data_IF_384768575825
#
_entry.id   IF_384768575825
#
_cell.length_a   1.000
_cell.length_b   1.000
_cell.length_c   1.000
_cell.angle_alpha   90.00
_cell.angle_beta   90.00
_cell.angle_gamma   90.00
#
_symmetry.space_group_name_H-M   'P 1'
#
loop_
_entity.id
_entity.type
_entity.pdbx_description
1 polymer ?
#
# COMPACT_ATOMS: atom_id res chain seq x y z
N UNK A 1 -8.82 -10.52 -24.63
CA UNK A 1 -7.35 -10.59 -24.21
C UNK A 1 -7.40 -10.36 -22.64
N UNK A 2 -6.93 -11.23 -21.65
CA UNK A 2 -6.56 -10.74 -20.26
C UNK A 2 -6.19 -9.58 -19.87
N UNK A 3 -6.72 -8.83 -18.78
CA UNK A 3 -6.14 -8.08 -18.67
C UNK A 3 -5.35 -7.55 -17.96
N UNK A 4 -4.09 -7.06 -18.22
CA UNK A 4 -2.60 -6.87 -17.79
C UNK A 4 -2.53 -6.52 -16.22
N UNK A 5 -1.55 -7.30 -16.32
CA UNK A 5 -1.01 -7.41 -14.62
C UNK A 5 -0.23 -6.19 -14.20
N UNK A 6 -0.93 -5.51 -13.24
CA UNK A 6 -0.37 -4.21 -12.39
C UNK A 6 0.28 -4.60 -11.58
N UNK A 7 1.73 -4.00 -11.28
CA UNK A 7 2.58 -3.87 -9.76
C UNK A 7 2.35 -2.58 -9.36
N UNK A 8 2.20 -2.53 -8.38
CA UNK A 8 2.42 -1.43 -7.35
C UNK A 8 3.46 -0.74 -6.87
N UNK A 9 4.49 -1.38 -6.98
CA UNK A 9 5.84 -1.44 -6.52
C UNK A 9 6.98 -1.38 -7.59
N UNK A 10 7.59 -0.35 -6.96
CA UNK A 10 8.90 -0.35 -7.40
C UNK A 10 10.28 -1.53 -8.40
N UNK A 11 10.05 -2.57 -7.85
CA UNK A 11 10.74 -3.46 -8.08
C UNK A 11 9.82 -4.93 -8.10
N UNK A 12 8.62 -4.47 -8.37
CA UNK A 12 7.56 -5.59 -8.27
C UNK A 12 8.31 -6.86 -7.68
N UNK A 13 8.21 -5.94 -6.30
CA UNK A 13 8.29 -6.72 -4.76
C UNK A 13 6.87 -7.25 -4.85
N UNK A 14 5.49 -6.53 -4.94
CA UNK A 14 4.45 -7.31 -4.87
C UNK A 14 4.32 -8.40 -6.30
N UNK A 15 4.62 -8.61 -7.10
CA UNK A 15 4.39 -9.47 -7.70
C UNK A 15 5.59 -11.04 -7.45
N UNK A 16 6.86 -10.34 -7.26
CA UNK A 16 7.67 -11.63 -6.42
C UNK A 16 6.77 -12.44 -5.30
N UNK A 17 6.42 -11.40 -4.05
CA UNK A 17 5.48 -11.57 -3.13
C UNK A 17 4.09 -12.75 -3.76
N UNK A 18 3.71 -12.31 -4.88
CA UNK A 18 2.21 -12.92 -5.12
C UNK A 18 2.97 -14.22 -5.64
N UNK A 19 4.00 -14.28 -6.04
CA UNK A 19 4.32 -15.93 -6.74
C UNK A 19 4.41 -17.19 -5.37
N UNK A 20 4.28 -16.47 -4.06
CA UNK A 20 4.64 -16.95 -3.45
C UNK A 20 2.92 -17.31 -1.90
N UNK A 21 2.52 -16.50 -2.45
CA UNK A 21 1.31 -16.41 -1.64
C UNK A 21 0.13 -15.92 -2.42
N UNK A 22 -0.12 -15.84 -3.54
CA UNK A 22 -1.09 -15.84 -4.82
C UNK A 22 -1.89 -17.20 -5.19
N UNK A 23 -3.34 -16.73 -5.23
CA UNK A 23 -4.10 -17.64 -4.94
C UNK A 23 -4.94 -17.58 -3.80
N UNK A 24 -4.33 -17.25 -2.84
CA UNK A 24 -5.12 -16.71 -1.55
C UNK A 24 -5.73 -15.75 -1.31
N UNK A 25 -6.88 -16.18 -0.71
CA UNK A 25 -8.13 -14.77 -0.75
C UNK A 25 -7.91 -14.00 0.70
N UNK A 26 -6.84 -14.60 1.62
CA UNK A 26 -6.75 -13.88 2.22
C UNK A 26 -5.36 -14.04 2.89
N UNK A 27 -4.25 -13.32 3.62
CA UNK A 27 -3.36 -13.24 4.28
C UNK A 27 -2.92 -12.19 5.36
N UNK A 28 -1.71 -12.04 5.65
CA UNK A 28 -1.25 -11.11 6.59
C UNK A 28 -0.15 -10.15 5.83
N UNK A 29 0.13 -8.95 6.35
CA UNK A 29 1.37 -8.34 6.18
C UNK A 29 1.69 -6.87 7.48
N UNK A 30 3.08 -6.89 7.28
CA UNK A 30 3.51 -5.74 7.71
C UNK A 30 4.46 -4.84 7.03
N UNK A 31 4.12 -4.02 6.69
CA UNK A 31 4.92 -2.40 5.73
C UNK A 31 5.36 -1.71 6.50
N UNK A 32 6.34 -1.21 6.71
CA UNK A 32 7.49 -0.64 7.64
C UNK A 32 8.19 0.84 6.60
N UNK A 33 7.66 1.82 6.91
CA UNK A 33 7.65 3.04 5.88
C UNK A 33 7.25 2.74 4.07
N UNK A 34 5.33 2.54 4.76
CA UNK A 34 4.87 1.94 3.58
C UNK A 34 4.81 2.95 2.56
N UNK A 35 5.03 4.37 3.01
CA UNK A 35 5.03 5.54 1.97
C UNK A 35 3.50 5.27 1.80
N UNK A 36 2.87 6.10 0.13
CA UNK A 36 2.32 5.72 -0.28
C UNK A 36 1.40 5.11 -0.45
N UNK A 37 0.02 4.90 -0.45
CA UNK A 37 -1.16 3.37 -0.21
C UNK A 37 -0.68 2.70 -1.30
N UNK A 38 -0.39 3.34 -2.64
CA UNK A 38 -0.89 2.87 -3.86
C UNK A 38 0.52 3.10 -5.02
N UNK A 39 1.08 4.28 -4.98
CA UNK A 39 2.64 4.00 -5.73
C UNK A 39 3.69 3.57 -5.00
N UNK A 40 4.44 3.08 -5.64
CA UNK A 40 5.79 1.96 -5.39
C UNK A 40 5.02 1.84 -4.13
N UNK A 41 4.09 0.75 -3.40
CA UNK A 41 3.78 0.01 -2.72
C UNK A 41 3.81 -1.34 -3.03
N UNK A 42 4.83 -2.14 -1.84
CA UNK A 42 4.65 -3.70 -2.08
C UNK A 42 3.86 -4.42 -1.17
N UNK A 43 2.50 -3.78 -0.72
CA UNK A 43 1.69 -4.42 0.11
C UNK A 43 -0.02 -3.84 -0.61
N UNK A 44 -0.06 -2.87 -1.87
CA UNK A 44 -1.00 -2.51 -1.84
C UNK A 44 -1.76 -3.52 -2.99
N UNK A 45 -1.19 -4.14 -3.61
CA UNK A 45 -1.67 -5.83 -4.43
C UNK A 45 -2.35 -6.74 -3.42
N UNK A 46 -1.97 -6.80 -2.51
CA UNK A 46 -2.42 -7.77 -1.53
C UNK A 46 -3.36 -6.99 -0.88
N UNK A 47 -3.81 -5.91 -0.58
CA UNK A 47 -4.82 -5.31 -0.22
C UNK A 47 -5.96 -5.15 -1.05
N UNK A 48 -5.53 -5.55 -2.46
CA UNK A 48 -7.01 -5.29 -3.63
C UNK A 48 -7.52 -7.00 -3.41
N UNK A 49 -6.64 -7.96 -3.11
CA UNK A 49 -6.76 -9.18 -3.20
C UNK A 49 -7.57 -9.53 -1.92
N UNK A 50 -7.55 -8.89 -0.69
CA UNK A 50 -8.52 -9.09 0.11
C UNK A 50 -7.80 -8.82 1.58
N UNK A 51 -6.75 -9.08 1.23
CA UNK A 51 -5.56 -9.21 2.69
C UNK A 51 -5.87 -7.83 3.51
N UNK A 52 -5.22 -8.05 4.77
CA UNK A 52 -5.13 -7.38 5.41
C UNK A 52 -3.83 -6.96 6.30
N UNK A 53 -2.88 -5.75 6.90
CA UNK A 53 -2.01 -5.80 7.38
C UNK A 53 -1.88 -4.79 8.27
N UNK A 54 -1.02 -4.21 8.82
CA UNK A 54 -0.34 -3.46 9.33
C UNK A 54 1.13 -2.65 8.71
N UNK A 55 0.32 -1.41 8.14
CA UNK A 55 1.46 -0.58 7.53
C UNK A 55 1.78 0.84 8.63
N UNK A 56 3.15 0.82 8.55
CA UNK A 56 3.70 2.00 9.37
C UNK A 56 4.45 3.59 8.54
N UNK A 57 3.98 4.24 8.76
CA UNK A 57 4.68 5.46 7.99
C UNK A 57 4.23 7.05 8.93
N UNK A 58 5.26 7.28 8.91
CA UNK A 58 5.52 8.65 9.67
C UNK A 58 4.77 10.00 9.32
N UNK A 59 5.10 10.24 7.61
CA UNK A 59 4.48 11.07 7.59
C UNK A 59 2.84 11.46 7.83
N UNK A 60 2.28 12.59 8.59
CA UNK A 60 1.24 12.74 9.02
C UNK A 60 -0.01 12.35 7.53
N UNK A 61 0.62 13.22 6.42
CA UNK A 61 -0.26 13.23 4.94
C UNK A 61 -0.18 11.97 4.64
N UNK A 62 0.85 11.50 4.59
CA UNK A 62 0.50 9.91 3.78
C UNK A 62 -0.57 8.26 4.68
N UNK A 63 0.17 9.10 6.18
CA UNK A 63 -0.30 8.21 6.97
C UNK A 63 -2.32 8.48 7.12
N UNK A 64 -2.67 9.89 6.73
CA UNK A 64 -3.97 10.26 6.63
C UNK A 64 -4.56 9.06 5.43
N UNK A 65 -3.72 9.71 3.89
CA UNK A 65 -4.04 9.07 3.45
C UNK A 65 -4.12 7.31 2.94
N UNK A 66 -3.66 6.76 3.84
CA UNK A 66 -3.50 5.53 3.84
C UNK A 66 -4.99 4.84 4.81
N UNK A 67 -4.90 5.17 5.85
CA UNK A 67 -6.21 5.33 6.23
C UNK A 67 -7.25 5.67 5.45
N UNK A 68 -7.53 6.45 4.41
CA UNK A 68 -8.75 6.90 3.36
C UNK A 68 -9.08 6.03 2.04
N UNK A 69 -7.65 5.52 1.45
CA UNK A 69 -7.50 4.34 0.82
C UNK A 69 -7.52 2.89 1.01
N UNK A 70 -7.26 2.94 2.12
CA UNK A 70 -6.54 1.79 2.48
C UNK A 70 -7.86 0.88 4.23
N UNK A 71 -8.54 1.09 4.17
CA UNK A 71 -9.41 1.41 5.78
C UNK A 71 -9.46 -0.13 6.56
N UNK A 72 -9.02 -1.37 5.79
CA UNK A 72 -8.87 -2.81 6.07
C UNK A 72 -7.65 -2.62 7.24
N UNK A 73 -7.10 -1.94 6.86
CA UNK A 73 -5.23 -2.44 7.30
C UNK A 73 -5.25 -1.17 8.46
N UNK A 74 -4.38 -1.87 9.71
CA UNK A 74 -4.21 -0.78 11.08
C UNK A 74 -2.97 0.15 10.29
N UNK A 75 -3.17 1.23 10.65
CA UNK A 75 -2.26 2.54 10.19
C UNK A 75 -1.76 3.21 11.07
N UNK A 76 -0.14 2.73 11.25
CA UNK A 76 0.25 3.23 12.31
C UNK A 76 1.20 4.67 12.22
N UNK A 77 1.01 5.53 12.80
CA UNK A 77 1.79 6.81 12.38
C UNK A 77 3.52 6.83 13.17
N UNK A 78 3.98 5.94 13.28
CA UNK A 78 5.28 6.48 13.74
C UNK A 78 6.48 6.08 12.79
N UNK A 79 7.55 6.42 13.86
CA UNK A 79 9.09 5.72 13.09
C UNK A 79 9.05 4.31 14.01
N UNK A 80 9.93 3.67 13.08
CA UNK A 80 10.58 2.01 14.15
C UNK A 80 11.81 2.42 14.16
N UNK A 81 12.30 2.14 15.48
CA UNK A 81 13.47 2.44 15.43
C UNK A 81 14.22 1.47 17.17
N UNK A 82 15.12 1.87 17.34
CA UNK A 82 15.69 1.02 18.84
C UNK A 82 14.90 0.79 19.79
N UNK A 83 13.68 1.51 20.31
CA UNK A 83 13.81 1.88 21.41
C UNK A 83 12.32 2.90 21.16
N UNK A 84 11.33 2.21 22.20
CA UNK A 84 10.10 3.07 22.18
C UNK A 84 9.77 4.71 22.95
N UNK A 85 9.67 5.69 22.26
CA UNK A 85 10.11 7.03 22.56
C UNK A 85 9.78 8.01 21.65
N UNK A 86 10.54 9.32 21.45
CA UNK A 86 10.00 10.00 20.08
C UNK A 86 11.76 10.36 19.71
N UNK A 87 11.79 10.56 18.80
CA UNK A 87 12.62 11.12 17.71
C UNK A 87 12.30 12.31 16.53
N UNK A 88 13.52 12.82 16.43
CA UNK A 88 13.32 13.76 15.30
C UNK A 88 12.95 12.94 13.96
N UNK A 89 12.36 13.07 12.99
CA UNK A 89 11.78 12.60 11.83
C UNK A 89 11.77 13.97 11.13
N UNK A 90 12.74 13.79 10.34
CA UNK A 90 13.28 14.89 8.94
C UNK A 90 12.59 14.74 7.66
N UNK A 91 11.54 15.12 7.83
CA UNK A 91 9.78 15.06 6.98
C UNK A 91 10.46 15.83 5.30
N UNK A 92 10.60 15.17 4.11
CA UNK A 92 10.97 16.05 3.43
C UNK A 92 9.02 15.98 2.71
N UNK A 93 8.89 17.02 2.41
CA UNK A 93 7.20 17.15 1.35
C UNK A 93 7.09 16.89 0.22
N UNK A 94 8.21 17.37 -0.89
CA UNK A 94 8.03 17.19 -2.25
C UNK A 94 8.83 15.98 -2.85
N UNK A 95 9.22 15.50 -2.24
CA UNK A 95 10.20 14.09 -2.39
C UNK A 95 9.99 13.14 -0.92
N UNK A 96 8.93 12.70 -0.62
CA UNK A 96 9.01 11.61 0.63
C UNK A 96 9.85 10.58 0.94
N UNK A 97 10.25 10.15 -0.74
CA UNK A 97 11.46 8.81 -0.07
C UNK A 97 12.34 9.25 0.35
N UNK A 98 12.70 10.33 0.74
CA UNK A 98 13.76 11.13 1.21
C UNK A 98 13.79 11.57 2.79
N UNK A 99 12.52 11.20 3.34
CA UNK A 99 12.64 11.54 5.03
C UNK A 99 12.85 10.67 5.59
N UNK A 100 13.39 10.99 6.81
CA UNK A 100 14.65 9.89 7.38
C UNK A 100 14.80 10.76 9.07
N UNK A 101 14.74 9.75 9.69
CA UNK A 101 14.89 9.66 10.82
C UNK A 101 16.53 10.07 11.47
N UNK A 102 17.39 10.07 10.33
CA UNK A 102 19.29 9.96 10.46
C UNK A 102 19.38 11.52 9.52
N UNK A 103 19.74 12.63 10.65
CA UNK A 103 20.23 13.75 10.80
C UNK A 103 20.83 13.52 9.41
N UNK A 104 22.55 12.81 8.60
CA UNK A 104 23.10 13.11 8.39
C UNK A 104 22.52 12.70 7.06
N UNK A 105 21.77 11.52 6.85
CA UNK A 105 21.21 11.53 5.58
C UNK A 105 19.93 12.79 4.94
N UNK A 106 19.40 13.55 6.26
CA UNK A 106 18.65 14.59 6.05
C UNK A 106 19.49 15.91 5.09
N UNK A 107 20.96 15.84 5.95
CA UNK A 107 21.62 16.85 4.67
C UNK A 107 22.13 16.44 3.83
N UNK A 108 22.41 15.34 3.66
CA UNK A 108 22.71 14.46 1.83
C UNK A 108 21.55 15.21 1.07
N UNK A 109 20.26 14.86 1.23
CA UNK A 109 19.11 15.16 0.75
C UNK A 109 19.15 16.62 0.20
N UNK A 110 19.44 17.75 1.41
CA UNK A 110 19.56 19.23 0.50
C UNK A 110 20.82 19.40 0.24
N UNK A 111 22.00 18.82 0.54
CA UNK A 111 23.14 19.25 -0.31
C UNK A 111 23.70 18.28 -1.69
N UNK A 112 22.72 17.61 -2.35
CA UNK A 112 22.94 16.63 -3.02
C UNK A 112 21.75 16.58 -4.00
N UNK A 113 20.88 16.95 -3.61
CA UNK A 113 19.10 17.04 -4.46
C UNK A 113 18.24 17.96 -3.94
N UNK A 114 18.98 19.39 -3.49
CA UNK A 114 18.42 20.35 -2.84
C UNK A 114 17.07 20.15 -2.50
N UNK A 115 16.72 18.87 -2.07
CA UNK A 115 15.69 18.77 -1.32
C UNK A 115 15.64 19.01 0.70
N UNK A 116 14.86 19.95 1.03
CA UNK A 116 15.02 20.62 2.16
C UNK A 116 14.34 19.80 3.26
N UNK A 117 14.35 19.39 4.55
CA UNK A 117 13.55 18.41 5.45
C UNK A 117 13.15 19.76 6.65
N UNK A 118 11.82 19.29 7.18
CA UNK A 118 11.28 20.01 8.50
C UNK A 118 11.87 18.88 9.28
N UNK A 119 12.30 19.34 10.40
CA UNK A 119 12.16 18.67 11.55
C UNK A 119 11.58 18.40 12.30
N UNK A 120 10.11 17.09 13.07
CA UNK A 120 8.97 17.15 13.77
C UNK A 120 9.22 16.08 14.66
N UNK A 121 9.01 16.17 15.88
CA UNK A 121 8.83 15.28 17.14
C UNK A 121 8.32 14.34 16.48
N UNK A 122 8.35 13.12 16.28
CA UNK A 122 7.26 11.98 15.89
C UNK A 122 7.71 10.80 17.04
N UNK A 123 6.40 10.26 17.57
CA UNK A 123 6.19 8.97 17.90
C UNK A 123 7.63 7.52 17.33
N UNK A 124 8.48 6.89 18.25
CA UNK A 124 8.85 5.67 17.90
C UNK A 124 8.59 4.79 18.55
N UNK A 125 8.32 3.31 17.80
CA UNK A 125 8.01 2.12 18.17
C UNK A 125 8.83 1.27 17.79
N UNK A 126 9.14 0.04 18.54
CA UNK A 126 10.04 -1.02 18.27
C UNK A 126 9.35 -2.01 17.11
N UNK A 127 10.16 -2.75 16.67
CA UNK A 127 9.32 -4.13 15.30
C UNK A 127 8.95 -4.70 16.47
N UNK A 128 8.98 -5.29 17.93
CA UNK A 128 9.15 -5.89 18.82
C UNK A 128 7.69 -5.52 19.19
N UNK A 129 7.40 -4.08 20.04
CA UNK A 129 5.92 -3.83 20.07
C UNK A 129 5.26 -3.45 19.18
N UNK A 130 5.37 -3.71 18.29
CA UNK A 130 4.78 -3.16 17.16
C UNK A 130 4.05 -5.00 16.73
N UNK A 131 4.43 -5.65 16.47
CA UNK A 131 4.65 -7.17 16.10
C UNK A 131 3.05 -8.01 17.59
N UNK A 132 4.27 -7.14 18.74
CA UNK A 132 3.21 -7.30 20.59
C UNK A 132 2.17 -7.05 20.59
N UNK A 133 1.19 -5.94 19.73
CA UNK A 133 0.20 -5.31 19.52
C UNK A 133 -0.81 -6.17 18.48
N UNK A 134 -0.28 -6.19 17.04
CA UNK A 134 -0.86 -6.16 15.88
C UNK A 134 -0.75 -7.05 15.03
N UNK A 135 0.20 -7.97 15.33
CA UNK A 135 0.89 -9.15 14.37
C UNK A 135 0.47 -10.44 15.22
N UNK A 136 -0.10 -11.43 13.62
CA UNK A 136 -0.03 -12.95 14.43
C UNK A 136 1.30 -13.53 14.66
N UNK A 137 1.17 -14.34 15.60
CA UNK A 137 2.87 -14.90 15.79
C UNK A 137 3.62 -15.69 14.26
N UNK A 138 2.87 -15.96 13.07
CA UNK A 138 3.19 -16.01 12.32
C UNK A 138 3.06 -15.56 11.02
N UNK A 139 3.42 -15.11 10.03
CA UNK A 139 2.69 -14.24 8.67
C UNK A 139 3.46 -14.63 7.57
N UNK A 140 2.92 -13.74 6.59
CA UNK A 140 3.04 -13.82 5.11
C UNK A 140 4.42 -13.19 5.15
N UNK A 141 4.04 -11.74 5.29
CA UNK A 141 5.54 -10.71 4.85
C UNK A 141 6.18 -9.67 5.76
N UNK A 142 7.27 -9.35 5.80
CA UNK A 142 7.08 -8.53 6.62
C UNK A 142 8.60 -7.51 5.63
N UNK A 143 8.02 -6.51 5.22
CA UNK A 143 8.36 -5.35 4.43
C UNK A 143 9.06 -4.33 5.07
N UNK A 144 10.44 -3.71 5.18
CA UNK A 144 11.13 -2.94 5.84
C UNK A 144 12.23 -1.46 4.54
N UNK A 145 11.44 -0.51 5.19
CA UNK A 145 12.11 0.43 3.93
C UNK A 145 12.00 1.65 4.47
N UNK A 146 12.80 1.92 5.78
CA UNK A 146 12.89 3.38 6.21
C UNK A 146 14.55 4.30 6.29
N UNK A 147 15.01 4.25 4.79
CA UNK A 147 15.49 5.43 4.41
C UNK A 147 16.79 5.39 5.73
N UNK A 148 17.41 3.96 5.49
CA UNK A 148 18.69 3.65 6.06
C UNK A 148 18.81 3.34 7.68
N UNK A 149 17.67 3.21 8.33
CA UNK A 149 17.47 2.73 9.50
C UNK A 149 17.38 1.10 9.62
N UNK A 150 16.92 0.26 8.74
CA UNK A 150 16.65 -0.73 8.51
C UNK A 150 17.36 -2.28 9.71
N UNK A 151 18.43 -1.69 10.17
CA UNK A 151 19.16 -2.65 10.67
C UNK A 151 18.72 -2.04 12.18
N UNK A 152 18.28 -0.94 12.80
CA UNK A 152 18.11 -0.77 14.10
C UNK A 152 16.59 -1.08 13.91
N UNK A 153 15.75 -1.42 13.09
CA UNK A 153 14.25 -1.88 12.81
C UNK A 153 14.63 -3.39 12.95
N UNK A 154 15.51 -3.96 12.65
CA UNK A 154 15.36 -5.37 12.11
C UNK A 154 16.13 -6.13 13.68
N UNK A 155 16.84 -5.63 14.38
CA UNK A 155 17.83 -6.08 15.37
C UNK A 155 16.56 -6.14 17.13
N UNK A 156 15.56 -5.00 16.43
CA UNK A 156 14.90 -4.63 18.07
C UNK A 156 13.41 -5.35 17.33
N UNK A 157 13.34 -6.50 16.95
CA UNK A 157 11.98 -7.35 16.63
C UNK A 157 12.36 -8.65 17.63
N UNK A 158 11.25 -9.15 17.96
CA UNK A 158 11.19 -10.86 18.28
C UNK A 158 11.05 -11.32 17.34
N UNK A 159 12.38 -11.96 16.77
CA UNK A 159 12.25 -13.15 15.58
C UNK A 159 11.98 -14.63 16.35
N UNK A 160 11.34 -15.02 17.95
CA UNK A 160 11.33 -15.93 18.21
C UNK A 160 9.93 -15.97 18.32
N UNK A 161 8.82 -15.12 18.56
CA UNK A 161 7.80 -14.88 19.15
C UNK A 161 6.59 -14.41 17.41
N UNK A 162 7.55 -14.28 16.90
CA UNK A 162 7.09 -13.40 15.65
C UNK A 162 8.24 -14.12 14.21
N UNK A 163 7.49 -14.56 13.56
CA UNK A 163 7.59 -15.23 12.10
C UNK A 163 7.25 -14.81 10.70
N UNK A 164 7.25 -13.88 10.21
CA UNK A 164 7.39 -13.50 8.78
C UNK A 164 7.86 -14.79 7.97
N UNK A 165 7.36 -14.79 7.21
CA UNK A 165 7.65 -16.40 6.25
C UNK A 165 8.49 -15.12 5.49
N UNK A 166 8.53 -14.54 4.90
CA UNK A 166 9.33 -13.56 4.22
C UNK A 166 9.76 -12.36 4.43
N UNK A 167 10.78 -12.05 4.97
CA UNK A 167 11.19 -10.69 5.22
C UNK A 167 12.14 -9.89 3.94
N UNK A 168 11.31 -8.74 3.49
CA UNK A 168 11.54 -7.73 2.27
C UNK A 168 12.46 -7.13 3.13
N UNK A 169 13.95 -6.07 2.77
CA UNK A 169 14.52 -4.92 3.10
C UNK A 169 14.94 -4.59 2.38
N UNK A 170 15.31 -3.11 1.81
CA UNK A 170 15.57 -2.26 0.86
C UNK A 170 16.87 -2.46 1.68
N UNK A 171 18.16 -2.32 0.27
CA UNK A 171 19.62 -3.16 1.17
C UNK A 171 20.62 -2.70 0.59
N UNK A 172 20.19 -1.10 0.02
CA UNK A 172 20.81 -0.03 -0.38
C UNK A 172 21.21 1.26 0.68
N UNK A 173 22.42 1.44 0.49
CA UNK A 173 22.37 2.76 1.80
C UNK A 173 22.01 4.08 0.59
N UNK A 174 20.81 4.93 1.18
CA UNK A 174 20.38 6.25 0.83
C UNK A 174 21.72 6.98 0.29
N UNK A 175 21.44 7.26 -1.27
CA UNK A 175 22.48 8.32 -1.65
C UNK A 175 23.64 7.50 -2.55
N UNK A 176 24.43 6.44 -1.54
CA UNK A 176 25.63 6.20 -1.82
C UNK A 176 25.32 4.51 -2.53
N UNK A 177 23.64 3.99 -2.97
CA UNK A 177 23.83 2.75 -3.32
C UNK A 177 24.73 1.76 -2.87
N UNK A 178 25.26 1.62 -2.34
CA UNK A 178 26.54 0.79 -1.40
C UNK A 178 25.65 -0.46 -0.36
N UNK A 179 25.69 -1.76 -0.41
CA UNK A 179 25.27 -2.78 0.53
C UNK A 179 25.57 -2.38 1.64
N UNK A 180 24.28 -2.01 2.28
CA UNK A 180 23.59 -1.72 3.62
C UNK A 180 23.57 -3.06 4.32
N UNK A 181 22.83 -4.25 3.85
CA UNK A 181 22.67 -5.91 4.50
C UNK A 181 23.87 -6.35 5.09
N UNK A 182 25.67 -5.97 5.26
CA UNK A 182 26.30 -6.45 5.68
C UNK A 182 26.08 -6.23 7.70
N UNK A 183 25.11 -5.04 7.73
CA UNK A 183 24.78 -4.71 9.00
C UNK A 183 24.10 -5.49 9.69
N UNK A 184 23.16 -5.96 8.65
CA UNK A 184 21.98 -6.80 9.61
C UNK A 184 21.81 -8.47 9.45
N UNK A 185 22.37 -8.79 7.86
CA UNK A 185 22.20 -10.09 7.66
C UNK A 185 22.51 -11.26 8.43
N UNK A 186 23.92 -10.94 9.00
CA UNK A 186 24.67 -12.06 10.08
C UNK A 186 23.38 -12.02 11.39
N UNK A 187 22.90 -10.89 11.72
CA UNK A 187 22.41 -11.37 12.66
C UNK A 187 20.64 -12.07 12.34
N UNK A 188 20.06 -12.03 10.96
CA UNK A 188 18.95 -12.75 10.56
C UNK A 188 18.90 -13.78 10.30
N UNK A 189 20.60 -13.87 9.92
CA UNK A 189 20.95 -15.85 9.43
C UNK A 189 20.55 -16.61 10.80
N UNK A 190 21.61 -15.76 11.86
CA UNK A 190 21.20 -16.20 13.36
C UNK A 190 19.58 -16.27 13.74
N UNK A 191 19.09 -15.57 13.33
CA UNK A 191 17.46 -16.20 13.61
C UNK A 191 16.44 -16.91 12.55
N UNK A 192 17.69 -17.96 11.82
CA UNK A 192 17.39 -19.01 10.87
C UNK A 192 16.18 -18.17 9.89
N UNK A 193 17.18 -17.29 9.74
CA UNK A 193 16.56 -16.42 7.57
C UNK A 193 17.33 -16.55 7.04
N UNK A 194 17.06 -16.85 5.33
CA UNK A 194 18.23 -17.06 4.46
C UNK A 194 17.92 -16.23 3.45
N UNK A 195 18.76 -15.18 2.86
CA UNK A 195 18.53 -14.61 1.48
C UNK A 195 18.26 -15.72 -0.10
N UNK A 196 16.89 -15.32 -0.13
CA UNK A 196 16.43 -15.92 -1.53
C UNK A 196 16.80 -14.97 -2.72
N UNK A 197 16.96 -14.14 -2.58
CA UNK A 197 16.37 -13.09 -3.97
C UNK A 197 16.97 -11.63 -3.57
N UNK A 198 17.38 -10.77 -4.76
CA UNK A 198 17.60 -9.63 -4.81
C UNK A 198 17.45 -8.59 -5.94
N UNK A 199 16.61 -7.87 -5.94
CA UNK A 199 15.70 -7.31 -7.22
C UNK A 199 16.19 -6.19 -7.55
N UNK A 200 17.58 -5.83 -6.98
CA UNK A 200 18.46 -4.69 -7.25
C UNK A 200 18.64 -3.57 -6.55
N UNK A 201 17.33 -3.51 -5.57
CA UNK A 201 17.15 -2.75 -4.58
C UNK A 201 16.80 -3.33 -2.80
N UNK A 202 15.93 -4.40 -2.89
CA UNK A 202 15.51 -5.13 -1.65
C UNK A 202 16.33 -6.34 -2.09
N UNK A 203 16.41 -6.79 -1.04
CA UNK A 203 17.05 -8.66 -0.67
C UNK A 203 15.52 -8.97 0.17
N UNK A 204 15.76 -10.18 0.01
CA UNK A 204 14.33 -10.96 0.30
C UNK A 204 15.49 -12.37 1.26
N UNK A 205 14.24 -12.44 2.41
CA UNK A 205 14.92 -13.72 3.52
C UNK A 205 13.88 -14.08 3.41
N UNK A 206 14.47 -15.79 3.95
CA UNK A 206 13.24 -16.56 3.93
C UNK A 206 13.42 -17.65 5.49
N UNK A 207 12.04 -17.34 5.84
CA UNK A 207 12.40 -18.34 7.20
C UNK A 207 12.83 -19.78 6.86
N UNK A 208 13.72 -20.03 7.88
CA UNK A 208 13.97 -21.92 7.96
C UNK A 208 12.58 -22.74 7.26
N UNK A 209 11.58 -22.29 8.56
CA UNK A 209 10.36 -23.29 8.29
C UNK A 209 9.41 -22.76 7.29
N UNK A 210 10.10 -21.93 6.21
CA UNK A 210 9.27 -21.81 5.09
C UNK A 210 9.69 -21.89 3.47
N UNK A 211 10.80 -22.67 3.78
CA UNK A 211 11.95 -23.15 2.57
C UNK A 211 11.50 -23.62 1.58
N UNK A 212 9.77 -24.21 1.66
CA UNK A 212 9.43 -24.36 0.51
C UNK A 212 8.62 -23.20 -0.75
N UNK A 213 9.27 -21.81 -0.27
CA UNK A 213 8.81 -20.63 -0.66
C UNK A 213 9.97 -20.31 -1.20
N UNK A 214 11.42 -20.77 -1.80
CA UNK A 214 12.26 -20.89 -2.34
C UNK A 214 11.80 -21.03 -4.32
N UNK A 215 10.92 -21.67 -4.26
CA UNK A 215 10.95 -22.44 -5.71
C UNK A 215 10.21 -20.77 -6.31
N UNK A 216 9.48 -19.88 -5.84
CA UNK A 216 8.94 -18.59 -5.79
C UNK A 216 9.96 -17.36 -6.48
N UNK A 217 11.07 -17.82 -5.65
CA UNK A 217 12.31 -16.87 -6.53
C UNK A 217 12.97 -17.51 -7.11
N UNK A 218 13.32 -18.70 -7.29
CA UNK A 218 14.42 -19.16 -8.23
C UNK A 218 14.11 -18.94 -9.45
N UNK A 219 13.25 -18.97 -9.80
CA UNK A 219 12.40 -19.12 -10.97
C UNK A 219 11.90 -17.47 -11.70
N UNK A 220 12.54 -16.64 -10.40
CA UNK A 220 11.87 -15.58 -10.38
C UNK A 220 12.22 -14.64 -12.09
N UNK A 221 11.61 -14.15 -12.93
CA UNK A 221 12.30 -13.21 -13.91
C UNK A 221 12.35 -11.70 -13.21
N UNK A 222 13.79 -11.61 -13.96
CA UNK A 222 14.05 -9.53 -14.42
C UNK A 222 12.82 -9.02 -14.15
N UNK A 223 11.88 -9.18 -14.94
CA UNK A 223 10.37 -8.40 -15.23
C UNK A 223 9.58 -9.03 -15.46
N UNK A 224 7.88 -9.20 -15.60
CA UNK A 224 7.41 -9.75 -15.24
C UNK A 224 6.44 -9.16 -16.97
N UNK A 225 6.40 -10.43 -17.71
CA UNK A 225 5.97 -10.12 -19.23
C UNK A 225 4.65 -9.68 -19.36
N UNK A 226 4.12 -8.99 -19.76
CA UNK A 226 2.87 -8.65 -19.84
C UNK A 226 1.90 -8.02 -18.68
N UNK A 227 3.14 -7.69 -17.19
CA UNK A 227 2.49 -6.44 -16.56
C UNK A 227 4.10 -5.05 -16.71
N UNK A 228 3.18 -3.91 -16.07
CA UNK A 228 3.22 -2.71 -15.99
C UNK A 228 3.66 -1.66 -14.79
N UNK A 229 4.45 -1.67 -14.36
CA UNK A 229 4.42 -0.99 -12.79
C UNK A 229 3.34 0.62 -13.30
N UNK A 230 2.55 0.80 -11.66
CA UNK A 230 1.25 1.51 -11.93
C UNK A 230 2.01 3.23 -12.08
N UNK A 231 3.13 3.15 -11.69
CA UNK A 231 4.24 4.53 -11.41
C UNK A 231 4.18 4.85 -13.20
N UNK A 232 3.85 4.30 -13.98
CA UNK A 232 4.13 4.98 -15.46
C UNK A 232 2.48 4.55 -15.96
N UNK A 233 1.65 4.79 -15.62
CA UNK A 233 0.37 4.55 -15.53
C UNK A 233 -0.14 6.51 -15.94
N UNK A 234 -0.46 6.91 -17.00
CA UNK A 234 -0.95 8.45 -17.20
C UNK A 234 -2.12 8.73 -16.29
N UNK A 235 -2.41 9.92 -15.96
CA UNK A 235 -3.90 10.75 -15.35
C UNK A 235 -5.41 9.91 -15.73
N UNK A 236 -5.42 8.96 -15.18
CA UNK A 236 -6.76 8.09 -14.99
C UNK A 236 -7.83 8.94 -16.17
N UNK A 237 -8.06 10.33 -16.27
CA UNK A 237 -9.12 10.72 -17.35
C UNK A 237 -8.53 11.44 -18.19
N UNK A 238 -7.43 11.25 -18.55
CA UNK A 238 -6.33 11.14 -20.23
C UNK A 238 -6.40 9.48 -21.10
N UNK A 239 -6.01 8.75 -19.70
CA UNK A 239 -5.89 7.36 -20.31
C UNK A 239 -6.89 6.23 -20.02
N UNK A 240 -7.80 6.07 -21.36
CA UNK A 240 -8.16 4.99 -21.09
C UNK A 240 -8.58 3.72 -20.95
N UNK A 241 -7.23 3.04 -20.79
CA UNK A 241 -6.21 2.41 -20.41
C UNK A 241 -6.06 1.92 -18.77
N UNK A 242 -6.29 3.24 -18.03
CA UNK A 242 -6.20 3.34 -16.64
C UNK A 242 -7.28 2.42 -15.97
N UNK A 243 -6.82 1.91 -15.34
CA UNK A 243 -7.96 0.64 -14.50
C UNK A 243 -9.33 1.04 -14.03
N UNK A 244 -9.29 2.85 -14.10
CA UNK A 244 -10.20 3.38 -12.94
C UNK A 244 -11.06 4.38 -13.74
N UNK A 245 -10.47 4.73 -14.86
CA UNK A 245 -11.06 5.26 -15.73
C UNK A 245 -12.03 5.93 -15.97
N UNK A 246 -13.44 4.81 -16.00
CA UNK A 246 -14.55 5.14 -15.68
C UNK A 246 -15.06 6.00 -14.70
N UNK A 247 -14.49 5.40 -13.61
CA UNK A 247 -15.04 6.59 -12.49
C UNK A 247 -14.34 7.58 -12.73
N UNK A 248 -12.91 8.15 -12.61
CA UNK A 248 -12.42 8.87 -13.05
C UNK A 248 -13.57 10.20 -14.15
N UNK A 249 -13.52 9.61 -15.20
CA UNK A 249 -14.85 10.65 -15.56
C UNK A 249 -15.84 10.60 -15.09
N UNK A 250 -16.69 10.15 -13.85
CA UNK A 250 -18.17 10.82 -13.27
C UNK A 250 -17.33 11.69 -12.18
N UNK A 251 -16.16 11.76 -12.36
CA UNK A 251 -15.29 12.78 -10.86
C UNK A 251 -14.76 13.81 -11.66
N UNK A 252 -14.79 14.04 -12.60
CA UNK A 252 -14.35 14.91 -13.51
C UNK A 252 -14.41 16.01 -12.96
N UNK A 253 -13.61 17.60 -13.25
CA UNK A 253 -13.67 18.82 -12.78
C UNK A 253 -13.67 19.14 -10.95
N UNK A 254 -13.29 17.94 -10.26
CA UNK A 254 -13.27 17.68 -8.84
C UNK A 254 -11.51 17.87 -8.39
N UNK A 255 -10.94 17.92 -6.91
CA UNK A 255 -9.89 17.79 -6.86
C UNK A 255 -9.43 16.24 -7.16
N UNK A 256 -9.13 16.23 -7.74
CA UNK A 256 -8.26 14.23 -8.38
C UNK A 256 -7.51 14.27 -7.58
N UNK A 257 -6.67 14.78 -7.11
CA UNK A 257 -5.59 14.95 -6.40
C UNK A 257 -5.87 14.31 -4.39
N UNK A 258 -6.79 14.84 -4.06
CA UNK A 258 -7.48 14.79 -2.62
C UNK A 258 -8.62 13.44 -2.86
N UNK A 259 -9.08 13.12 -3.85
CA UNK A 259 -10.16 12.62 -3.86
C UNK A 259 -10.54 11.43 -2.69
N UNK A 260 -9.55 10.80 -2.48
CA UNK A 260 -9.24 9.77 -1.20
C UNK A 260 -10.07 10.33 0.41
N UNK A 261 -9.56 11.60 0.17
CA UNK A 261 -9.97 12.68 1.54
C UNK A 261 -10.86 13.04 1.28
N UNK A 262 -12.11 13.45 0.30
CA UNK A 262 -13.47 13.98 0.26
C UNK A 262 -14.30 12.80 1.76
N UNK A 263 -15.40 13.95 1.85
CA UNK A 263 -16.32 13.49 2.65
C UNK A 263 -17.44 12.40 1.89
N UNK A 264 -17.87 11.39 2.57
CA UNK A 264 -19.16 10.33 1.96
C UNK A 264 -20.35 10.80 1.48
N UNK A 265 -20.24 11.70 1.72
CA UNK A 265 -21.86 12.98 1.13
C UNK A 265 -21.49 13.46 -0.35
N UNK A 266 -19.93 14.06 -0.18
CA UNK A 266 -19.55 14.69 -0.88
C UNK A 266 -19.38 13.95 -2.29
N UNK A 267 -18.74 12.38 -2.22
CA UNK A 267 -18.19 11.41 -2.87
C UNK A 267 -19.58 11.04 -4.11
N UNK A 268 -20.85 10.68 -3.33
CA UNK A 268 -22.21 10.25 -3.33
C UNK A 268 -22.61 11.36 -4.71
N UNK A 269 -22.65 12.67 -3.77
CA UNK A 269 -23.07 13.54 -5.19
C UNK A 269 -22.47 13.65 -5.91
N UNK A 270 -21.10 13.44 -6.26
CA UNK A 270 -20.13 13.85 -7.48
C UNK A 270 -20.84 12.59 -8.19
N UNK A 271 -20.47 11.32 -7.92
CA UNK A 271 -21.01 10.21 -8.67
C UNK A 271 -22.35 10.00 -9.04
N UNK A 272 -23.37 10.84 -8.72
CA UNK A 272 -24.31 10.93 -8.61
C UNK A 272 -24.93 11.86 -9.46
N UNK A 273 -24.25 12.69 -9.79
CA UNK A 273 -24.74 14.62 -10.47
C UNK A 273 -25.22 14.19 -11.34
N UNK A 274 -25.08 13.43 -12.56
CA UNK A 274 -25.99 13.39 -13.83
C UNK A 274 -27.30 12.16 -13.39
N UNK A 275 -27.17 12.42 -12.30
CA UNK A 275 -28.99 11.35 -12.17
C UNK A 275 -30.12 12.20 -11.44
N UNK A 276 -31.22 12.21 -12.51
CA UNK A 276 -32.39 12.80 -11.58
C UNK A 276 -32.98 12.40 -10.20
N UNK A 277 -33.17 13.80 -9.45
CA UNK A 277 -33.01 13.07 -8.38
C UNK A 277 -34.48 12.31 -7.85
N UNK A 278 -35.23 12.33 -8.43
CA UNK A 278 -36.45 11.29 -8.43
C UNK A 278 -36.01 9.74 -9.08
N UNK A 279 -35.29 9.53 -9.50
CA UNK A 279 -34.52 8.20 -9.73
C UNK A 279 -33.54 7.36 -8.93
N UNK A 280 -32.82 8.63 -7.87
CA UNK A 280 -31.97 8.25 -6.63
C UNK A 280 -33.26 7.93 -5.63
N UNK A 281 -34.18 8.03 -5.81
CA UNK A 281 -35.42 7.85 -4.35
C UNK A 281 -35.98 6.24 -5.04
N UNK A 282 -35.99 6.07 -6.45
CA UNK A 282 -36.59 4.64 -6.75
C UNK A 282 -36.06 3.17 -5.67
N UNK A 283 -37.11 2.78 -5.63
CA UNK A 283 -36.21 1.30 -5.02
C UNK A 283 -35.52 0.55 -6.08
N UNK A 284 -34.14 0.06 -5.35
CA UNK A 284 -33.41 -0.49 -6.09
C UNK A 284 -33.39 -2.15 -5.90
N UNK A 285 -33.76 -2.60 -6.91
CA UNK A 285 -34.14 -4.45 -7.47
C UNK A 285 -32.15 -4.59 -7.51
N UNK A 286 -32.24 -6.26 -7.33
CA UNK A 286 -31.04 -6.56 -7.36
C UNK A 286 -29.89 -5.74 -9.34
N UNK A 287 -31.46 -5.51 -10.18
CA UNK A 287 -30.98 -5.56 -11.62
C UNK A 287 -30.60 -3.56 -11.22
N UNK A 288 -31.21 -2.81 -10.70
CA UNK A 288 -30.42 -1.32 -10.28
C UNK A 288 -29.19 -1.63 -9.43
N UNK A 289 -28.93 -2.41 -8.65
CA UNK A 289 -27.41 -2.68 -7.95
C UNK A 289 -26.63 -2.94 -8.71
N UNK A 290 -27.09 -4.21 -9.96
CA UNK A 290 -26.21 -4.58 -10.86
C UNK A 290 -25.56 -3.20 -11.97
N UNK A 291 -26.48 -2.42 -12.73
CA UNK A 291 -26.52 -1.46 -12.98
C UNK A 291 -25.39 -0.07 -12.54
N UNK A 292 -25.87 0.28 -10.69
CA UNK A 292 -25.07 0.71 -10.16
C UNK A 292 -23.74 1.01 -10.29
N UNK A 293 -23.60 -0.67 -9.98
CA UNK A 293 -21.96 -1.20 -9.92
C UNK A 293 -21.13 -1.00 -10.75
N UNK A 294 -22.00 -1.76 -12.58
CA UNK A 294 -21.73 -1.56 -13.91
C UNK A 294 -21.21 -0.13 -14.03
N UNK A 295 -22.17 0.95 -13.75
CA UNK A 295 -21.70 2.35 -13.99
C UNK A 295 -20.52 2.83 -13.18
N UNK A 296 -20.09 2.20 -11.92
CA UNK A 296 -19.14 2.92 -11.51
C UNK A 296 -17.71 2.08 -11.78
N UNK A 297 -18.00 0.46 -12.42
CA UNK A 297 -16.46 0.23 -12.34
C UNK A 297 -16.74 -0.80 -13.07
N UNK A 298 -17.76 -1.18 -13.58
CA UNK A 298 -18.18 -1.44 -15.23
C UNK A 298 -18.34 -3.07 -15.33
N UNK A 299 -18.54 -4.04 -16.41
CA UNK A 299 -19.45 -5.37 -16.36
C UNK A 299 -18.83 -6.33 -15.48
N UNK A 300 -16.86 -6.32 -15.60
CA UNK A 300 -16.44 -7.02 -15.18
C UNK A 300 -16.08 -6.32 -13.46
N UNK A 301 -16.63 -6.19 -13.23
CA UNK A 301 -17.06 -5.55 -11.66
C UNK A 301 -16.01 -6.51 -10.58
N UNK A 302 -16.79 -7.82 -10.45
CA UNK A 302 -16.68 -8.81 -9.82
C UNK A 302 -16.69 -8.58 -8.05
N UNK A 303 -18.02 -7.09 -7.75
CA UNK A 303 -18.48 -6.96 -6.40
C UNK A 303 -19.99 -7.36 -7.18
N UNK A 304 -20.97 -7.88 -5.85
CA UNK A 304 -22.39 -8.20 -6.42
C UNK A 304 -22.79 -7.53 -4.94
N UNK A 305 -24.24 -7.55 -5.00
CA UNK A 305 -25.31 -7.00 -4.02
C UNK A 305 -25.05 -7.15 -2.61
N UNK A 306 -24.55 -8.72 -2.95
CA UNK A 306 -23.90 -9.17 -1.15
C UNK A 306 -23.21 -9.01 -0.71
N UNK A 307 -22.05 -7.97 -1.37
CA UNK A 307 -21.00 -7.54 -0.64
C UNK A 307 -21.34 -5.65 0.17
N UNK A 308 -22.12 -4.98 -0.35
CA UNK A 308 -22.86 -4.57 -0.07
C UNK A 308 -23.68 -4.43 1.58
N UNK A 309 -23.70 -3.49 2.32
CA UNK A 309 -24.78 -2.95 3.40
C UNK A 309 -25.76 -2.08 3.06
N UNK A 310 -26.58 -2.69 2.28
CA UNK A 310 -28.04 -2.00 2.54
C UNK A 310 -28.94 -2.12 3.43
N UNK A 311 -29.63 -1.06 3.53
CA UNK A 311 -31.03 -1.32 4.39
C UNK A 311 -32.13 -2.30 3.34
N UNK A 312 -33.21 -2.49 4.22
CA UNK A 312 -34.17 -3.43 3.94
C UNK A 312 -34.76 -2.42 2.98
N UNK A 313 -35.21 -2.83 1.64
CA UNK A 313 -35.76 -2.09 0.87
C UNK A 313 -34.72 -1.19 0.13
N UNK A 314 -34.18 -1.37 -0.36
CA UNK A 314 -32.59 0.18 -0.59
C UNK A 314 -33.53 0.52 -1.90
N UNK A 315 -33.31 1.72 -1.15
CA UNK A 315 -33.44 3.13 -2.96
C UNK A 315 -32.17 3.03 -3.67
N UNK A 316 -32.17 3.59 -4.62
CA UNK A 316 -30.62 4.01 -5.76
C UNK A 316 -29.57 4.90 -4.73
N UNK A 317 -29.96 5.58 -4.08
CA UNK A 317 -29.16 6.65 -3.54
C UNK A 317 -28.70 5.74 -2.23
N UNK A 318 -29.28 4.71 -1.62
CA UNK A 318 -28.49 3.80 -0.29
C UNK A 318 -27.61 3.03 -0.98
N UNK A 319 -27.62 2.58 -2.30
CA UNK A 319 -26.85 1.81 -3.21
C UNK A 319 -25.43 2.78 -3.51
N UNK A 320 -25.50 3.67 -4.22
CA UNK A 320 -24.30 4.50 -4.30
C UNK A 320 -23.52 4.99 -3.09
N UNK A 321 -24.44 5.06 -2.25
CA UNK A 321 -24.02 5.53 -0.52
C UNK A 321 -23.20 3.93 0.08
N UNK A 322 -23.61 2.88 0.00
CA UNK A 322 -23.26 1.55 0.19
C UNK A 322 -21.78 1.41 -0.58
N UNK A 323 -21.75 2.13 -1.82
CA UNK A 323 -20.78 1.57 -3.14
C UNK A 323 -19.15 2.72 -2.60
N UNK A 324 -19.60 3.72 -2.06
CA UNK A 324 -18.89 4.88 -1.49
C UNK A 324 -18.07 4.07 -0.32
N UNK A 325 -18.50 3.67 0.54
CA UNK A 325 -17.72 3.04 1.56
C UNK A 325 -17.17 1.29 1.18
N UNK A 326 -17.13 0.95 -0.01
CA UNK A 326 -16.27 -0.39 -0.54
C UNK A 326 -15.28 0.40 -0.30
N UNK A 327 -14.37 -0.82 0.46
CA UNK A 327 -12.49 -0.93 -0.17
C UNK A 327 -12.54 -0.82 -1.85
N UNK A 328 -13.00 -1.17 -2.81
CA UNK A 328 -13.43 -1.27 -4.24
C UNK A 328 -13.11 0.59 -4.53
N UNK A 329 -14.20 0.90 -4.43
CA UNK A 329 -14.33 3.20 -4.10
C UNK A 329 -13.08 3.15 -3.69
N UNK A 330 -12.70 2.58 -2.77
CA UNK A 330 -11.72 3.24 -1.36
C UNK A 330 -10.01 3.24 -2.40
N UNK A 331 -10.02 2.47 -2.93
CA UNK A 331 -8.83 1.49 -3.98
C UNK A 331 -8.88 2.12 -5.41
N UNK A 332 -10.03 2.45 -5.58
CA UNK A 332 -9.93 3.02 -7.24
C UNK A 332 -9.97 5.04 -6.88
N UNK A 333 -10.24 5.22 -5.93
CA UNK A 333 -10.26 6.68 -5.63
C UNK A 333 -8.22 6.95 -5.42
N UNK A 334 -8.11 6.02 -4.79
CA UNK A 334 -6.37 5.95 -4.20
C UNK A 334 -5.53 5.80 -5.17
N UNK A 335 -6.18 4.99 -6.93
CA UNK A 335 -5.11 4.63 -7.91
C UNK A 335 -5.54 5.93 -8.89
N UNK A 336 -6.55 6.79 -8.76
CA UNK A 336 -7.18 7.76 -9.52
C UNK A 336 -6.02 8.86 -9.07
N UNK A 337 -6.01 9.23 -7.25
CA UNK A 337 -5.18 10.42 -6.56
C UNK A 337 -4.37 10.07 -6.67
N UNK A 338 -3.77 8.81 -6.86
CA UNK A 338 -1.89 8.56 -7.37
C UNK A 338 -1.40 9.26 -8.70
N UNK A 339 -2.72 9.23 -9.70
CA UNK A 339 -2.07 9.70 -11.26
C UNK A 339 -2.16 11.06 -11.26
N UNK A 340 -2.57 11.61 -10.19
CA UNK A 340 -2.52 13.84 -10.17
C UNK A 340 -1.60 14.30 -8.90
N UNK A 341 -1.23 13.57 -8.23
CA UNK A 341 -0.36 13.87 -7.11
C UNK A 341 0.85 13.50 -6.75
N UNK A 342 1.72 13.82 -6.77
CA UNK A 342 3.38 13.15 -6.85
C UNK A 342 4.55 14.43 -7.05
#
# INVERSE_FOLDING_TARGET
MPKPTISYAQRFEDLYLMRCFGGRGTGFYIDIGSGHPVYDNASFAFYIEGWRGVTVEPNPSLARLSRAVRPRDQHIEALLGATVGEATFYLVNDFHGLSTMIETHARAAQTQFGKSSQAIATPVTTLKELCGRHAPPVFEFLKVDVEGAEQEVLLNGDWQSYRPKVVVAEALAPYTLAPAWPAWEPFLAKQGYRCVWFDSLNRYYLADEASELARCFEEAPACFEGAFQFRNVKPALVDAGHPDHRLAKLLAGNDMARLPLLGRDVLVDFITAGLAPAALDQPADLDVIAGAIERLFGPDAGLSANELRLPAGPRLRDVYAALVDTDRFHTACGRISASYAW
#
